data_IF_530140785986
#
_entry.id   IF_530140785986
#
_cell.length_a   1.000
_cell.length_b   1.000
_cell.length_c   1.000
_cell.angle_alpha   90.00
_cell.angle_beta   90.00
_cell.angle_gamma   90.00
#
_symmetry.space_group_name_H-M   'P 1'
#
loop_
_entity.id
_entity.type
_entity.pdbx_description
1 polymer ?
#
# COMPACT_ATOMS: atom_id res chain seq x y z
N UNK A 1 0.49 -11.41 25.84
CA UNK A 1 0.01 -10.92 24.92
C UNK A 1 -0.50 -9.79 24.53
N UNK A 2 0.31 -8.62 24.22
CA UNK A 2 -0.26 -7.62 24.17
C UNK A 2 -1.21 -7.00 23.07
N UNK A 3 -2.40 -6.59 23.39
CA UNK A 3 -3.38 -6.12 22.41
C UNK A 3 -2.50 -5.14 21.49
N UNK A 4 -2.76 -6.06 20.53
CA UNK A 4 -2.62 -4.81 19.80
C UNK A 4 -3.15 -3.57 18.98
N UNK A 5 -3.12 -2.22 19.01
CA UNK A 5 -4.10 -1.70 18.67
C UNK A 5 -4.86 -1.67 17.30
N UNK A 6 -6.04 -1.39 17.24
CA UNK A 6 -7.01 -1.65 16.24
C UNK A 6 -7.16 -0.57 14.92
N UNK A 7 -7.76 -0.70 13.77
CA UNK A 7 -7.83 0.49 12.94
C UNK A 7 -8.83 1.57 13.55
N UNK A 8 -10.22 1.05 13.83
CA UNK A 8 -10.75 1.56 14.49
C UNK A 8 -10.38 2.16 15.98
N UNK A 9 -9.68 1.65 16.65
CA UNK A 9 -8.70 3.00 18.19
C UNK A 9 -7.87 4.21 17.33
N UNK A 10 -7.58 3.76 16.30
CA UNK A 10 -6.64 4.71 15.55
C UNK A 10 -7.58 5.64 14.90
N UNK A 11 -8.83 5.39 13.95
CA UNK A 11 -9.49 6.37 13.22
C UNK A 11 -9.80 7.25 14.01
N UNK A 12 -10.71 6.73 15.66
CA UNK A 12 -11.13 7.75 16.85
C UNK A 12 -10.37 8.84 17.04
N UNK A 13 -9.01 7.72 17.16
CA UNK A 13 -8.36 9.28 17.57
C UNK A 13 -7.78 10.26 16.73
N UNK A 14 -7.07 9.63 15.51
CA UNK A 14 -7.09 10.13 14.30
C UNK A 14 -8.34 11.78 14.10
N UNK A 15 -9.68 11.26 14.35
CA UNK A 15 -10.56 12.10 14.30
C UNK A 15 -10.71 13.28 15.22
N UNK A 16 -10.64 12.97 16.60
CA UNK A 16 -10.00 14.08 17.75
C UNK A 16 -8.94 14.93 17.24
N UNK A 17 -7.90 14.28 17.05
CA UNK A 17 -6.52 14.91 16.81
C UNK A 17 -6.86 16.29 15.24
N UNK A 18 -7.22 15.71 14.20
CA UNK A 18 -7.19 16.56 12.95
C UNK A 18 -8.84 17.57 13.20
N UNK A 19 -10.01 17.13 14.53
CA UNK A 19 -11.04 17.97 14.61
C UNK A 19 -12.38 17.97 13.41
N UNK A 20 -12.41 17.00 12.97
CA UNK A 20 -13.40 16.73 12.20
C UNK A 20 -12.78 16.65 10.19
N UNK A 21 -11.54 17.13 10.32
CA UNK A 21 -10.63 17.67 8.82
C UNK A 21 -11.15 16.13 8.03
N UNK A 22 -11.51 15.97 7.06
CA UNK A 22 -11.03 14.92 6.36
C UNK A 22 -9.55 14.64 5.68
N UNK A 23 -8.90 13.50 5.99
CA UNK A 23 -7.50 12.79 5.97
C UNK A 23 -7.32 12.10 4.18
N UNK A 24 -8.49 12.22 3.58
CA UNK A 24 -8.35 11.23 2.14
C UNK A 24 -7.71 12.35 1.70
N UNK A 25 -6.99 11.89 0.39
CA UNK A 25 -6.32 12.58 -0.56
C UNK A 25 -7.09 11.89 -1.62
N UNK A 26 -7.82 12.95 -2.24
CA UNK A 26 -8.11 12.58 -3.69
C UNK A 26 -7.35 13.23 -5.03
N UNK A 27 -6.43 11.95 -5.83
CA UNK A 27 -5.70 11.93 -6.55
C UNK A 27 -6.17 12.66 -8.26
N UNK A 28 -5.68 13.16 -8.55
CA UNK A 28 -5.42 13.73 -9.79
C UNK A 28 -6.22 12.38 -11.18
N UNK A 29 -5.66 10.85 -10.22
CA UNK A 29 -6.19 10.19 -11.49
C UNK A 29 -7.46 9.77 -11.02
N UNK A 30 -8.65 10.14 -10.28
CA UNK A 30 -10.04 9.88 -9.81
C UNK A 30 -10.03 9.10 -9.45
N UNK A 31 -9.05 8.74 -8.24
CA UNK A 31 -9.31 8.10 -7.00
C UNK A 31 -8.75 8.30 -5.50
N UNK A 32 -9.09 7.85 -4.50
CA UNK A 32 -8.95 8.07 -3.41
C UNK A 32 -7.45 7.37 -2.28
N UNK A 33 -7.10 8.07 -1.86
CA UNK A 33 -5.56 7.40 -0.89
C UNK A 33 -6.10 7.55 0.33
N UNK A 34 -6.41 6.46 1.05
CA UNK A 34 -6.84 6.35 2.65
C UNK A 34 -5.64 7.02 2.72
N UNK A 35 -6.31 7.50 4.70
CA UNK A 35 -5.04 8.01 5.77
C UNK A 35 -3.82 7.05 6.33
N UNK A 36 -4.55 5.65 6.07
CA UNK A 36 -3.70 4.50 7.28
C UNK A 36 -4.35 3.12 5.65
N UNK A 37 -3.19 2.69 5.63
CA UNK A 37 -3.35 1.15 5.35
C UNK A 37 -2.87 0.35 6.15
N UNK A 38 -3.57 -1.04 6.00
CA UNK A 38 -3.19 -2.03 7.07
C UNK A 38 -2.96 -3.23 6.45
N UNK A 39 -2.59 -4.24 6.99
CA UNK A 39 -2.87 -5.85 7.04
C UNK A 39 -3.89 -6.60 5.88
N UNK A 40 -5.28 -5.80 6.85
CA UNK A 40 -6.39 -5.76 6.11
C UNK A 40 -6.95 -5.74 4.31
N UNK A 41 -5.81 -4.19 4.28
CA UNK A 41 -5.97 -3.77 2.92
C UNK A 41 -4.87 -4.42 2.24
N UNK A 42 -4.18 -5.63 2.59
CA UNK A 42 -3.31 -6.28 1.49
C UNK A 42 -3.98 -7.48 0.96
N UNK A 43 -3.78 -7.78 -0.56
CA UNK A 43 -3.81 -8.90 -0.96
C UNK A 43 -2.24 -9.47 -1.17
N UNK A 44 -2.99 -10.52 -1.31
CA UNK A 44 -1.73 -11.28 -2.17
C UNK A 44 -1.25 -10.94 -3.75
N UNK A 45 -0.27 -10.09 -3.99
CA UNK A 45 0.01 -9.88 -5.48
C UNK A 45 0.75 -11.04 -6.37
N UNK A 46 0.75 -12.25 -5.43
CA UNK A 46 1.61 -13.62 -6.31
C UNK A 46 2.88 -13.67 -6.22
N UNK A 47 4.14 -14.28 -7.57
CA UNK A 47 4.82 -14.40 -7.25
C UNK A 47 5.42 -13.84 -9.00
N UNK A 48 7.03 -13.27 -8.42
CA UNK A 48 7.57 -12.58 -9.87
C UNK A 48 7.71 -13.73 -10.89
N UNK A 49 7.76 -13.36 -12.11
CA UNK A 49 8.12 -14.75 -13.49
C UNK A 49 6.93 -15.47 -14.04
N UNK A 50 5.67 -15.22 -13.05
CA UNK A 50 4.33 -15.97 -13.14
C UNK A 50 3.04 -14.76 -13.36
N UNK A 51 2.10 -15.73 -14.54
CA UNK A 51 1.18 -14.80 -14.51
C UNK A 51 -0.06 -14.01 -12.95
N UNK A 52 -0.55 -13.15 -12.98
CA UNK A 52 -0.38 -12.31 -13.70
C UNK A 52 0.52 -10.80 -14.37
N UNK A 53 1.77 -11.66 -13.33
CA UNK A 53 2.96 -10.79 -13.64
C UNK A 53 2.79 -9.38 -12.48
N UNK A 54 1.88 -9.07 -12.03
CA UNK A 54 2.03 -8.16 -10.45
C UNK A 54 3.29 -7.66 -10.14
N UNK A 55 3.62 -8.60 -9.69
CA UNK A 55 5.82 -8.05 -9.65
C UNK A 55 6.53 -8.54 -10.27
N UNK A 56 6.61 -8.04 -11.37
CA UNK A 56 7.10 -8.65 -12.92
C UNK A 56 7.34 -9.27 -13.71
N UNK A 57 8.30 -9.64 -14.62
CA UNK A 57 8.04 -10.70 -15.66
C UNK A 57 9.36 -11.57 -15.55
N UNK A 58 10.16 -11.70 -14.70
CA UNK A 58 11.04 -12.24 -14.50
C UNK A 58 11.03 -12.74 -12.80
N UNK A 59 11.90 -14.24 -12.63
CA UNK A 59 11.74 -14.60 -11.72
C UNK A 59 12.77 -14.23 -10.40
N UNK A 60 13.61 -13.42 -10.94
CA UNK A 60 14.88 -12.61 -10.31
C UNK A 60 14.93 -11.64 -10.29
N UNK A 61 14.16 -10.51 -11.23
CA UNK A 61 13.95 -9.19 -11.61
C UNK A 61 15.73 -8.47 -11.69
N UNK A 62 15.92 -7.69 -10.62
CA UNK A 62 16.88 -6.93 -10.80
C UNK A 62 17.83 -7.78 -9.55
N UNK A 63 17.82 -8.33 -9.17
CA UNK A 63 18.85 -9.17 -8.30
C UNK A 63 19.61 -9.69 -8.66
N UNK A 64 19.79 -10.26 -10.28
CA UNK A 64 20.97 -10.83 -11.13
C UNK A 64 21.36 -9.30 -12.22
N UNK A 65 20.57 -8.75 -12.92
CA UNK A 65 20.90 -7.98 -13.64
C UNK A 65 20.04 -6.69 -13.38
N UNK A 66 20.27 -5.48 -13.72
CA UNK A 66 19.52 -4.20 -12.93
C UNK A 66 19.12 -4.05 -14.63
N UNK A 67 17.97 -2.74 -14.23
CA UNK A 67 17.33 -2.23 -15.30
C UNK A 67 18.58 -1.72 -15.97
N UNK A 68 18.40 -1.74 -17.87
CA UNK A 68 18.64 -0.72 -19.09
C UNK A 68 18.99 0.90 -18.89
N UNK A 69 19.77 1.10 -18.31
CA UNK A 69 20.18 2.73 -18.60
C UNK A 69 19.89 3.05 -20.03
N UNK A 70 19.03 3.90 -20.45
CA UNK A 70 18.98 4.33 -22.09
C UNK A 70 18.62 6.19 -21.76
N UNK A 71 19.47 6.79 -22.32
CA UNK A 71 19.49 8.49 -22.53
C UNK A 71 19.07 8.53 -23.74
#
# INVERSE_FOLDING_TARGET
>A
MTDKPTAAEWKALAEKEVKGRDLTWSTPEGFEIKPLYTAEDAGDPGLPGFAPFTRGVKASMYAGRPWTIRQ
#
